data_IF_709908317186
#
_entry.id   IF_709908317186
#
_cell.length_a   1.000
_cell.length_b   1.000
_cell.length_c   1.000
_cell.angle_alpha   90.00
_cell.angle_beta   90.00
_cell.angle_gamma   90.00
#
_symmetry.space_group_name_H-M   'P 1'
#
loop_
_entity.id
_entity.type
_entity.pdbx_description
1 polymer ?
#
# COMPACT_ATOMS: atom_id res chain seq x y z
N UNK A 1 41.75 -7.53 16.94
CA UNK A 1 40.14 -8.07 17.00
C UNK A 1 39.82 -7.03 16.03
N UNK A 2 39.32 -6.95 15.17
CA UNK A 2 38.62 -5.97 14.30
C UNK A 2 37.05 -6.06 14.48
N UNK A 3 36.82 -4.67 15.54
CA UNK A 3 35.38 -4.67 15.33
C UNK A 3 34.70 -4.95 14.68
N UNK A 4 33.85 -6.19 14.61
CA UNK A 4 32.53 -6.96 13.40
C UNK A 4 31.90 -5.39 13.63
N UNK A 5 31.96 -4.43 12.56
CA UNK A 5 30.88 -3.16 12.35
C UNK A 5 29.28 -3.08 11.72
N UNK A 6 29.15 -4.77 11.27
CA UNK A 6 28.17 -5.16 10.74
C UNK A 6 27.14 -5.68 11.82
N UNK A 7 25.95 -5.10 11.42
CA UNK A 7 24.83 -5.28 13.06
C UNK A 7 23.93 -6.67 11.96
N UNK A 8 23.82 -6.40 10.94
CA UNK A 8 23.49 -7.47 10.39
C UNK A 8 24.40 -7.66 9.05
N UNK A 9 24.37 -9.28 8.54
CA UNK A 9 25.69 -9.86 7.52
C UNK A 9 24.31 -10.90 6.82
N UNK A 10 24.13 -10.34 5.29
CA UNK A 10 23.46 -11.53 4.63
C UNK A 10 24.32 -12.09 3.36
N UNK A 11 24.49 -13.31 3.56
CA UNK A 11 25.58 -14.08 2.61
C UNK A 11 24.60 -14.89 1.56
N UNK A 12 24.95 -14.84 0.55
CA UNK A 12 24.57 -15.82 -0.57
C UNK A 12 23.42 -16.51 0.00
N UNK A 13 22.05 -15.93 0.26
CA UNK A 13 20.92 -16.23 0.99
C UNK A 13 19.84 -16.53 -0.63
N UNK A 14 19.16 -17.80 -0.85
CA UNK A 14 18.95 -18.41 -1.14
C UNK A 14 17.34 -18.70 -0.68
N UNK A 15 16.09 -18.19 -0.86
CA UNK A 15 14.58 -18.52 -0.75
C UNK A 15 13.35 -19.61 -1.67
N UNK A 16 13.38 -20.04 -1.52
CA UNK A 16 12.26 -21.21 -2.15
C UNK A 16 11.24 -21.65 -1.36
N UNK A 17 10.05 -22.10 -2.25
CA UNK A 17 8.82 -22.76 -2.13
C UNK A 17 8.45 -23.99 -2.67
N UNK A 18 7.96 -24.92 -1.51
CA UNK A 18 6.97 -25.98 -1.97
C UNK A 18 6.16 -25.37 -2.35
N UNK A 19 5.48 -25.90 -3.63
CA UNK A 19 4.06 -25.16 -4.49
C UNK A 19 3.87 -26.79 -4.82
N UNK A 20 2.31 -26.83 -5.38
CA UNK A 20 1.70 -27.61 -6.06
C UNK A 20 2.29 -27.95 -7.37
N UNK A 21 2.94 -27.06 -8.02
CA UNK A 21 3.56 -26.95 -8.91
C UNK A 21 4.84 -27.27 -9.46
N UNK A 22 5.67 -27.49 -8.24
CA UNK A 22 7.15 -27.54 -8.09
C UNK A 22 7.66 -27.04 -6.88
N UNK A 23 8.93 -26.85 -7.34
CA UNK A 23 9.22 -25.31 -6.20
C UNK A 23 9.62 -24.08 -6.90
N UNK A 24 9.45 -23.09 -6.36
CA UNK A 24 9.54 -21.91 -6.81
C UNK A 24 10.50 -21.16 -6.13
N UNK A 25 11.60 -20.82 -6.15
CA UNK A 25 12.80 -19.93 -6.15
C UNK A 25 11.98 -18.35 -6.07
N UNK A 26 11.95 -17.63 -4.73
CA UNK A 26 11.60 -16.57 -4.43
C UNK A 26 12.52 -15.29 -4.62
N UNK A 27 14.07 -16.09 -3.86
CA UNK A 27 15.15 -15.09 -3.98
C UNK A 27 16.25 -16.06 -4.33
N UNK A 28 17.50 -15.46 -4.57
CA UNK A 28 18.71 -16.28 -5.56
C UNK A 28 19.78 -15.25 -4.75
N UNK A 29 20.66 -16.14 -4.30
CA UNK A 29 22.09 -15.62 -3.63
C UNK A 29 22.34 -14.39 -3.92
N UNK A 30 21.27 -13.64 -2.78
CA UNK A 30 21.39 -12.09 -2.14
C UNK A 30 22.48 -12.16 -0.98
N UNK A 31 23.25 -11.02 -1.50
CA UNK A 31 24.71 -10.67 -0.26
C UNK A 31 24.52 -9.39 0.11
N UNK A 32 24.26 -8.89 1.63
CA UNK A 32 24.46 -7.67 1.79
C UNK A 32 24.57 -7.47 3.29
N UNK A 33 25.67 -6.18 3.51
CA UNK A 33 25.78 -5.95 5.07
C UNK A 33 25.22 -4.80 5.40
N UNK A 34 24.36 -4.76 7.04
CA UNK A 34 24.31 -3.23 7.49
C UNK A 34 25.40 -3.02 8.29
N UNK A 35 25.75 -1.81 8.57
CA UNK A 35 26.57 -1.26 9.57
C UNK A 35 26.06 -0.37 10.77
N UNK A 36 26.14 -0.69 12.05
CA UNK A 36 25.94 0.14 12.55
C UNK A 36 25.65 1.33 13.03
N UNK A 37 24.19 1.96 13.03
CA UNK A 37 23.49 3.26 12.64
C UNK A 37 22.97 3.31 11.13
N UNK A 38 23.44 2.69 9.84
CA UNK A 38 23.35 2.35 8.97
C UNK A 38 22.13 2.28 8.51
N UNK A 39 21.51 2.87 7.33
CA UNK A 39 19.97 2.63 6.89
C UNK A 39 20.24 1.84 5.37
N UNK A 40 20.07 0.64 4.92
CA UNK A 40 19.97 0.07 3.57
C UNK A 40 18.76 -0.44 3.66
N UNK A 41 18.77 0.54 1.76
CA UNK A 41 17.71 -0.21 1.52
C UNK A 41 17.00 -1.37 0.55
N UNK A 42 16.02 -1.83 0.66
CA UNK A 42 16.11 -3.10 -0.77
C UNK A 42 14.63 -2.63 -1.31
N UNK A 43 14.98 -2.48 -2.81
CA UNK A 43 14.19 -1.06 -3.45
C UNK A 43 14.18 -2.35 -5.08
N UNK A 44 12.47 -2.54 -5.77
CA UNK A 44 12.30 -3.28 -6.85
C UNK A 44 10.44 -3.22 -6.79
N UNK A 45 10.41 -4.15 -7.97
CA UNK A 45 9.16 -3.92 -8.64
C UNK A 45 8.52 -5.22 -7.07
N UNK A 46 6.75 -5.05 -7.16
CA UNK A 46 6.41 -6.19 -6.28
C UNK A 46 6.62 -7.64 -6.82
N UNK A 47 6.80 -8.28 -5.53
CA UNK A 47 7.01 -10.08 -6.10
C UNK A 47 8.72 -9.98 -6.45
N UNK A 48 9.42 -8.80 -6.26
CA UNK A 48 10.81 -9.06 -6.34
C UNK A 48 11.68 -9.91 -5.50
N UNK A 49 10.90 -10.08 -4.38
CA UNK A 49 11.58 -10.84 -3.10
C UNK A 49 12.13 -9.90 -2.11
N UNK A 50 11.63 -8.45 -1.63
CA UNK A 50 12.15 -7.68 -0.57
C UNK A 50 11.12 -7.96 0.55
N UNK A 51 10.25 -7.77 0.42
CA UNK A 51 9.54 -8.43 1.54
C UNK A 51 9.80 -9.94 2.27
N UNK A 52 9.94 -10.80 1.12
CA UNK A 52 10.40 -12.02 1.79
C UNK A 52 11.71 -12.65 2.29
N UNK A 53 12.63 -11.67 2.12
CA UNK A 53 13.99 -11.44 2.43
C UNK A 53 13.82 -10.76 3.68
N UNK A 54 13.40 -10.27 4.22
CA UNK A 54 12.97 -9.59 5.67
C UNK A 54 12.46 -10.34 6.25
N UNK A 55 11.26 -11.03 5.80
CA UNK A 55 10.63 -12.24 7.02
C UNK A 55 11.62 -13.32 6.89
N UNK A 56 12.58 -13.34 6.22
CA UNK A 56 13.24 -14.80 6.24
C UNK A 56 14.66 -13.74 7.25
N UNK A 57 15.24 -12.93 7.82
CA UNK A 57 15.90 -12.45 8.73
C UNK A 57 15.09 -12.62 9.94
N UNK A 58 13.79 -12.00 9.66
CA UNK A 58 13.17 -12.68 11.20
C UNK A 58 12.10 -14.12 11.76
N UNK A 59 13.04 -14.84 10.75
CA UNK A 59 12.12 -15.93 11.15
C UNK A 59 10.90 -16.44 10.86
N UNK A 60 10.03 -16.07 9.86
CA UNK A 60 8.60 -15.74 9.83
C UNK A 60 8.08 -16.13 8.68
N UNK A 61 9.05 -16.64 7.67
CA UNK A 61 8.37 -17.50 6.37
C UNK A 61 7.33 -18.68 7.12
N UNK A 62 6.62 -19.27 6.24
CA UNK A 62 5.44 -20.45 6.23
C UNK A 62 6.48 -22.11 6.33
N UNK A 63 7.43 -21.89 7.49
CA UNK A 63 8.04 -23.43 7.31
C UNK A 63 7.05 -24.03 8.25
N UNK A 64 7.01 -25.59 6.83
CA UNK A 64 8.57 -26.08 6.41
C UNK A 64 8.12 -25.77 4.19
N UNK A 65 7.04 -24.89 4.49
CA UNK A 65 6.77 -24.92 3.15
C UNK A 65 8.00 -23.91 2.12
N UNK A 66 8.12 -22.79 2.65
CA UNK A 66 9.28 -22.18 2.96
C UNK A 66 10.52 -23.16 3.38
N UNK A 67 11.43 -22.45 2.72
CA UNK A 67 13.03 -23.18 2.87
C UNK A 67 14.36 -22.29 2.33
N UNK A 68 15.26 -22.36 2.65
CA UNK A 68 16.42 -21.93 2.67
C UNK A 68 17.50 -22.87 1.80
N UNK A 69 17.38 -23.09 0.47
CA UNK A 69 18.86 -23.78 -0.14
C UNK A 69 19.53 -23.54 0.30
N UNK A 70 20.48 -22.33 0.24
CA UNK A 70 22.03 -21.78 0.92
C UNK A 70 21.59 -20.55 1.47
N UNK A 71 22.89 -20.37 2.26
CA UNK A 71 22.90 -18.63 3.20
C UNK A 71 23.21 -18.87 4.32
N UNK A 72 23.46 -17.37 5.06
CA UNK A 72 24.27 -17.69 6.32
C UNK A 72 23.10 -15.97 6.54
N UNK A 73 22.81 -16.07 7.36
CA UNK A 73 21.80 -15.02 8.47
C UNK A 73 22.42 -14.36 9.56
N UNK A 74 24.04 -13.86 9.71
CA UNK A 74 24.29 -12.92 11.06
C UNK A 74 23.69 -11.98 11.73
N UNK A 75 23.58 -11.86 12.46
CA UNK A 75 22.56 -10.62 13.58
C UNK A 75 23.87 -10.84 14.58
N UNK A 76 24.47 -9.40 14.62
CA UNK A 76 25.38 -9.47 15.68
C UNK A 76 26.89 -10.56 15.76
N UNK A 77 27.07 -11.36 14.56
CA UNK A 77 27.92 -12.20 14.32
C UNK A 77 26.92 -13.65 14.67
N UNK A 78 25.82 -13.68 15.34
CA UNK A 78 25.22 -15.12 16.02
C UNK A 78 24.48 -15.32 14.20
N UNK A 79 24.63 -16.52 14.04
CA UNK A 79 24.02 -17.21 13.18
C UNK A 79 22.33 -17.28 13.23
N UNK A 80 21.38 -17.04 12.87
CA UNK A 80 19.63 -16.86 12.81
C UNK A 80 19.55 -18.40 12.30
N UNK A 81 19.95 -18.49 11.53
CA UNK A 81 19.57 -19.92 10.32
C UNK A 81 19.44 -21.28 10.99
N UNK A 82 18.13 -21.40 11.30
CA UNK A 82 17.82 -22.78 11.64
C UNK A 82 17.50 -22.81 13.59
N UNK A 83 17.73 -21.25 14.13
CA UNK A 83 17.45 -20.96 15.36
C UNK A 83 15.79 -21.53 15.88
N UNK A 84 15.66 -22.43 16.85
CA UNK A 84 14.75 -22.63 17.60
C UNK A 84 13.81 -21.39 18.18
N UNK A 85 12.21 -21.31 18.40
CA UNK A 85 11.41 -20.29 18.22
C UNK A 85 12.14 -19.73 19.67
N UNK A 86 12.42 -20.29 20.30
CA UNK A 86 12.99 -19.70 21.99
C UNK A 86 13.38 -18.95 21.62
N UNK A 87 14.83 -19.27 21.02
CA UNK A 87 15.64 -18.01 20.39
C UNK A 87 14.94 -16.76 20.04
N UNK A 88 14.69 -17.08 18.77
CA UNK A 88 13.92 -16.70 17.56
C UNK A 88 13.08 -15.16 18.93
N UNK A 89 12.46 -15.91 19.47
CA UNK A 89 11.44 -14.72 20.31
C UNK A 89 12.40 -13.63 21.64
N UNK A 90 13.28 -13.89 21.60
CA UNK A 90 14.47 -13.46 22.62
C UNK A 90 14.80 -12.07 21.39
N UNK A 91 14.67 -12.37 19.75
CA UNK A 91 15.63 -11.54 19.06
C UNK A 91 14.40 -10.70 18.56
N UNK A 92 13.00 -11.20 18.16
CA UNK A 92 12.11 -10.15 17.67
C UNK A 92 11.33 -9.30 18.87
N UNK A 93 10.89 -8.13 18.76
CA UNK A 93 10.75 -7.19 19.09
C UNK A 93 11.16 -6.76 20.32
N UNK A 94 12.52 -7.49 20.79
CA UNK A 94 13.75 -6.76 21.36
C UNK A 94 14.92 -6.08 20.44
N UNK A 95 15.70 -7.15 20.42
CA UNK A 95 16.60 -6.51 19.47
C UNK A 95 16.51 -6.46 17.95
N UNK A 96 15.70 -6.74 17.08
CA UNK A 96 14.77 -6.98 15.90
C UNK A 96 13.48 -5.85 15.98
N UNK A 97 13.46 -4.68 15.48
CA UNK A 97 12.18 -4.25 15.43
C UNK A 97 11.23 -4.81 13.77
N UNK A 98 10.19 -4.69 13.73
CA UNK A 98 9.72 -4.73 12.59
C UNK A 98 8.59 -4.03 12.02
N UNK A 99 8.08 -3.17 11.18
CA UNK A 99 7.09 -2.47 10.45
C UNK A 99 6.84 -3.17 9.37
N UNK A 100 5.52 -3.51 9.42
CA UNK A 100 4.95 -4.74 8.82
C UNK A 100 3.90 -3.52 7.55
N UNK A 101 4.17 -4.21 6.25
CA UNK A 101 3.52 -3.62 5.05
C UNK A 101 1.93 -2.61 5.30
N UNK A 102 1.05 -3.64 6.09
CA UNK A 102 -0.25 -3.22 6.43
C UNK A 102 -0.41 -3.41 8.20
N UNK A 103 -0.92 -2.12 8.45
CA UNK A 103 -1.16 -1.65 9.89
C UNK A 103 -2.09 -2.22 10.44
N UNK A 104 -3.50 -2.76 9.16
CA UNK A 104 -4.66 -3.18 9.73
C UNK A 104 -4.34 -4.98 10.03
N UNK A 105 -3.57 -5.44 8.91
CA UNK A 105 -3.55 -6.57 9.20
C UNK A 105 -2.65 -6.91 10.49
N UNK A 106 -1.47 -5.90 11.32
CA UNK A 106 -0.74 -6.15 12.47
C UNK A 106 -1.20 -6.09 13.37
N UNK A 107 -1.80 -4.70 13.46
CA UNK A 107 -3.05 -4.67 14.74
C UNK A 107 -4.34 -5.36 14.88
N UNK A 108 -4.03 -6.02 16.34
CA UNK A 108 -5.33 -7.13 16.49
C UNK A 108 -6.32 -6.17 17.25
N UNK A 109 -7.52 -6.22 16.25
CA UNK A 109 -8.82 -5.00 15.95
C UNK A 109 -9.79 -5.87 17.41
N UNK A 110 -9.78 -6.19 18.48
CA UNK A 110 -10.33 -6.57 19.46
C UNK A 110 -9.28 -6.46 20.36
N UNK A 111 -8.21 -5.87 20.76
CA UNK A 111 -7.10 -5.40 21.52
C UNK A 111 -7.06 -3.82 21.42
N UNK A 112 -6.87 -2.75 22.98
CA UNK A 112 -6.61 -1.70 22.60
C UNK A 112 -5.34 -1.29 22.09
N UNK A 113 -4.90 0.21 21.90
CA UNK A 113 -3.79 0.32 21.58
C UNK A 113 -2.91 0.20 22.70
N UNK A 114 -3.07 0.47 24.17
CA UNK A 114 -2.47 0.25 25.41
C UNK A 114 -2.28 -0.88 25.56
N UNK A 115 -3.25 -1.80 25.17
CA UNK A 115 -2.49 -3.95 25.68
C UNK A 115 -1.76 -4.27 24.50
N UNK A 116 -1.66 -3.40 23.64
CA UNK A 116 -1.02 -4.37 22.26
C UNK A 116 0.60 -3.58 22.57
N UNK A 117 0.76 -2.04 22.88
CA UNK A 117 2.03 -2.28 23.45
C UNK A 117 2.60 -1.98 24.40
N UNK A 118 1.67 -2.28 25.38
CA UNK A 118 2.12 -3.07 27.05
C UNK A 118 2.46 -4.38 26.84
N UNK A 119 1.94 -4.86 25.91
CA UNK A 119 2.18 -6.62 25.56
C UNK A 119 3.78 -6.92 25.26
N UNK A 120 4.29 -6.17 24.10
CA UNK A 120 5.58 -5.98 23.94
C UNK A 120 6.74 -5.68 24.53
N UNK A 121 5.97 -5.00 25.14
CA UNK A 121 7.42 -4.22 26.62
C UNK A 121 7.36 -4.74 27.94
N UNK A 122 6.00 -5.92 28.10
CA UNK A 122 6.32 -6.99 29.32
C UNK A 122 6.69 -8.07 28.72
N UNK A 123 6.68 -8.80 27.58
CA UNK A 123 6.95 -10.05 26.88
C UNK A 123 8.41 -10.08 27.10
N UNK A 124 9.58 -8.71 26.71
CA UNK A 124 10.59 -8.61 26.73
C UNK A 124 11.71 -8.09 28.11
N UNK A 125 10.36 -7.17 28.90
CA UNK A 125 10.92 -6.84 30.34
C UNK A 125 10.15 -7.56 31.64
N UNK A 126 10.73 -7.66 33.10
CA UNK A 126 10.00 -8.08 34.34
C UNK A 126 9.18 -6.72 34.94
N UNK A 127 8.35 -5.82 33.95
CA UNK A 127 8.02 -4.66 34.69
C UNK A 127 6.42 -5.00 34.59
N UNK A 128 5.91 -4.38 35.34
CA UNK A 128 4.65 -3.85 35.90
C UNK A 128 3.99 -3.78 34.92
N UNK A 129 2.42 -4.21 34.87
CA UNK A 129 1.25 -3.42 34.00
C UNK A 129 1.47 -2.00 33.61
N UNK A 130 1.14 -1.48 35.17
CA UNK A 130 1.40 -0.03 35.45
C UNK A 130 2.97 0.98 35.18
N UNK A 131 3.82 -0.03 34.74
CA UNK A 131 4.87 0.41 34.53
C UNK A 131 5.16 0.46 32.51
N UNK A 132 4.32 -0.71 32.50
CA UNK A 132 4.44 -0.79 31.03
C UNK A 132 3.36 0.29 30.51
N UNK A 133 2.24 0.67 30.90
CA UNK A 133 1.34 1.29 30.62
C UNK A 133 1.90 2.91 30.65
N UNK A 134 2.47 3.40 31.53
CA UNK A 134 3.79 4.52 31.70
C UNK A 134 4.56 4.42 30.30
N UNK A 135 5.24 3.79 30.34
CA UNK A 135 6.49 3.82 29.19
C UNK A 135 5.20 3.80 27.61
N UNK A 136 4.60 3.07 27.68
CA UNK A 136 3.74 3.29 26.54
C UNK A 136 2.82 4.75 25.81
N UNK A 137 2.43 5.41 27.29
CA UNK A 137 2.37 6.97 27.02
C UNK A 137 3.71 7.69 26.65
N UNK A 138 4.81 7.37 26.64
CA UNK A 138 5.63 7.96 26.62
C UNK A 138 6.16 7.87 25.27
N UNK A 139 5.91 6.41 24.49
CA UNK A 139 6.31 5.69 23.31
C UNK A 139 5.38 6.69 22.01
N UNK A 140 3.73 6.88 22.88
CA UNK A 140 2.73 7.23 21.74
C UNK A 140 2.86 9.14 21.67
N UNK A 141 3.31 9.53 22.73
CA UNK A 141 3.97 10.81 22.53
C UNK A 141 5.30 10.97 21.52
N UNK A 142 6.27 10.13 21.76
CA UNK A 142 7.23 10.17 20.97
C UNK A 142 7.19 10.20 19.46
N UNK A 143 6.09 9.51 18.85
CA UNK A 143 5.61 9.07 17.89
C UNK A 143 4.69 9.75 17.05
N UNK A 144 4.07 10.93 18.04
CA UNK A 144 3.69 12.16 17.96
C UNK A 144 1.98 11.65 18.12
N UNK A 145 1.60 11.18 18.65
CA UNK A 145 0.21 10.62 19.37
C UNK A 145 -0.17 11.29 20.25
N UNK A 146 -0.13 12.68 21.12
CA UNK A 146 -0.55 12.98 21.86
C UNK A 146 -1.76 12.85 22.17
N UNK A 147 -2.99 12.98 21.21
CA UNK A 147 -4.15 13.03 21.84
C UNK A 147 -4.57 11.53 22.06
N UNK A 148 -4.10 10.47 21.75
CA UNK A 148 -4.22 8.80 21.87
C UNK A 148 -3.51 8.51 23.17
N UNK A 149 -2.20 9.06 23.79
CA UNK A 149 -1.32 9.03 24.69
C UNK A 149 -2.29 9.47 25.84
N UNK A 150 -3.53 10.18 25.90
CA UNK A 150 -4.82 10.66 26.96
C UNK A 150 -5.64 9.34 26.76
N UNK A 151 -6.25 8.78 25.51
CA UNK A 151 -7.35 7.87 24.96
C UNK A 151 -6.36 6.04 24.72
N UNK A 152 -5.54 6.11 25.32
CA UNK A 152 -4.87 4.98 25.31
C UNK A 152 -5.50 3.90 25.03
N UNK A 153 -6.66 3.83 25.57
CA UNK A 153 -7.62 2.67 25.75
C UNK A 153 -8.58 2.36 24.15
N UNK A 154 -8.72 3.21 23.12
CA UNK A 154 -8.94 3.26 21.97
C UNK A 154 -9.05 2.07 21.07
N UNK A 155 -9.58 1.59 20.30
CA UNK A 155 -9.45 0.28 19.08
C UNK A 155 -8.29 0.42 18.10
N UNK A 156 -8.27 -0.13 17.32
CA UNK A 156 -7.25 0.26 15.96
C UNK A 156 -8.00 1.20 15.07
N UNK A 157 -9.51 0.06 15.03
CA UNK A 157 -10.95 0.90 14.24
C UNK A 157 -11.03 2.22 14.29
N UNK A 158 -10.98 2.62 15.61
CA UNK A 158 -11.09 4.22 16.02
C UNK A 158 -10.39 5.05 15.19
N UNK A 159 -8.88 4.80 14.85
CA UNK A 159 -7.80 5.29 14.57
C UNK A 159 -7.58 5.54 13.06
N UNK A 160 -7.30 6.84 12.21
CA UNK A 160 -6.62 7.10 11.04
C UNK A 160 -5.68 6.51 10.50
N UNK A 161 -5.45 6.06 9.29
CA UNK A 161 -4.43 5.05 8.88
C UNK A 161 -3.05 5.19 9.08
N UNK A 162 -2.68 6.94 9.06
CA UNK A 162 -1.29 7.49 9.86
C UNK A 162 -1.52 7.33 11.40
N UNK A 163 -2.47 7.34 11.76
CA UNK A 163 -2.36 7.44 13.15
C UNK A 163 -2.37 5.31 13.67
N UNK A 164 -2.62 4.65 12.85
CA UNK A 164 -2.37 3.12 13.26
C UNK A 164 -0.86 2.74 12.99
N UNK A 165 -0.08 3.60 11.80
CA UNK A 165 1.47 3.44 11.27
C UNK A 165 1.88 3.95 12.42
N UNK A 166 1.59 4.84 13.24
CA UNK A 166 2.26 5.51 14.19
C UNK A 166 2.03 4.53 15.54
N UNK A 167 1.19 3.89 15.48
CA UNK A 167 0.94 3.18 16.91
C UNK A 167 1.88 2.13 16.27
N UNK A 168 2.11 1.13 15.31
CA UNK A 168 2.89 0.46 14.71
C UNK A 168 4.18 0.77 14.63
N UNK A 169 4.44 2.09 14.48
CA UNK A 169 6.06 2.52 14.52
C UNK A 169 6.38 2.71 16.74
N UNK A 170 5.42 2.90 17.44
CA UNK A 170 5.56 2.65 18.57
C UNK A 170 5.84 1.47 19.32
N UNK A 171 5.13 0.37 18.63
CA UNK A 171 4.85 -0.82 18.96
C UNK A 171 6.60 -1.70 18.76
N UNK A 172 7.12 -1.43 17.04
CA UNK A 172 8.37 -1.89 16.35
C UNK A 172 9.57 -1.13 17.66
N UNK A 173 9.31 -0.19 17.94
CA UNK A 173 10.76 0.59 18.64
C UNK A 173 10.48 0.73 19.95
N UNK A 174 9.38 -0.32 20.72
CA UNK A 174 9.42 -0.26 22.10
C UNK A 174 10.42 -0.60 23.37
N UNK A 175 10.88 -1.94 22.73
CA UNK A 175 12.22 -1.98 23.22
C UNK A 175 13.65 -1.59 22.81
N UNK A 176 13.82 -0.45 22.24
CA UNK A 176 15.00 0.24 21.43
C UNK A 176 15.73 -1.31 21.05
N UNK A 177 15.74 -1.44 20.07
CA UNK A 177 16.12 -2.53 18.83
C UNK A 177 17.35 -1.89 18.68
N UNK A 178 18.44 -2.77 18.38
CA UNK A 178 19.36 -2.77 17.26
C UNK A 178 19.31 -2.25 15.76
N UNK A 179 18.40 -3.11 15.17
CA UNK A 179 17.52 -2.77 13.90
C UNK A 179 16.35 -2.97 13.76
N UNK A 180 16.04 -1.92 13.12
CA UNK A 180 14.92 -1.86 12.68
C UNK A 180 14.53 -2.02 11.15
N UNK A 181 13.65 -3.40 10.47
CA UNK A 181 13.35 -3.37 9.18
C UNK A 181 11.96 -3.02 9.22
N UNK A 182 11.65 -1.92 7.73
CA UNK A 182 10.43 -0.94 7.86
C UNK A 182 10.40 -1.90 6.40
N UNK A 183 8.94 -2.75 6.57
CA UNK A 183 8.75 -3.37 5.17
C UNK A 183 7.51 -2.20 4.65
N UNK A 184 7.79 -1.19 3.50
CA UNK A 184 6.87 -0.49 2.81
C UNK A 184 6.09 0.37 3.71
N UNK A 185 7.01 1.06 5.08
CA UNK A 185 6.08 1.65 5.96
C UNK A 185 5.33 3.20 5.52
N UNK A 186 5.15 3.57 4.64
CA UNK A 186 4.07 4.16 4.06
C UNK A 186 3.51 4.22 2.92
N UNK A 187 3.15 2.77 2.33
CA UNK A 187 2.24 2.45 1.72
C UNK A 187 0.77 2.77 2.02
N UNK A 188 0.11 2.99 1.31
CA UNK A 188 -1.65 3.47 1.70
C UNK A 188 -1.72 4.90 2.01
N UNK A 189 -0.74 5.62 2.47
CA UNK A 189 -0.47 6.78 2.73
C UNK A 189 -0.62 8.16 1.91
N UNK A 190 -1.60 9.27 2.35
CA UNK A 190 -0.97 10.37 1.64
C UNK A 190 0.46 11.03 1.48
N UNK A 191 0.96 11.73 0.58
CA UNK A 191 2.22 12.03 0.52
C UNK A 191 2.73 12.83 1.83
N UNK A 192 1.50 13.60 2.41
CA UNK A 192 1.78 14.40 3.67
C UNK A 192 2.27 13.95 4.72
N UNK A 193 1.08 12.51 5.43
CA UNK A 193 1.21 11.82 6.41
C UNK A 193 2.53 10.50 6.07
N UNK A 194 2.91 10.46 4.93
CA UNK A 194 4.18 9.15 4.06
C UNK A 194 5.35 10.70 4.79
N UNK A 195 5.88 11.50 4.05
CA UNK A 195 6.28 12.42 4.72
C UNK A 195 7.03 12.55 6.06
N UNK A 196 5.55 12.87 7.07
CA UNK A 196 6.06 12.61 8.41
C UNK A 196 6.39 11.54 8.82
N UNK A 197 5.94 10.33 8.55
CA UNK A 197 6.54 8.91 9.15
C UNK A 197 7.85 8.85 8.57
N UNK A 198 8.36 9.16 7.46
CA UNK A 198 9.52 9.14 7.15
C UNK A 198 10.59 10.17 7.80
N UNK A 199 10.09 11.69 8.08
CA UNK A 199 11.29 12.33 9.16
C UNK A 199 10.79 11.81 10.57
N UNK A 200 9.96 11.31 11.12
CA UNK A 200 10.00 10.83 12.25
C UNK A 200 10.56 9.00 12.33
N UNK A 201 10.93 8.19 11.87
CA UNK A 201 11.48 7.31 11.48
C UNK A 201 13.47 7.49 11.76
N UNK A 202 13.72 8.42 10.37
CA UNK A 202 14.72 9.33 10.91
C UNK A 202 15.28 9.96 12.42
N UNK A 203 14.44 10.36 12.85
CA UNK A 203 14.61 10.88 13.87
C UNK A 203 14.91 10.14 15.45
N UNK A 204 14.16 9.08 14.96
CA UNK A 204 14.20 7.94 16.14
C UNK A 204 15.51 7.58 16.04
N UNK A 205 16.05 6.95 15.00
CA UNK A 205 16.89 6.33 13.95
C UNK A 205 18.04 7.14 14.88
N UNK A 206 18.20 8.38 14.97
CA UNK A 206 19.56 9.30 15.16
C UNK A 206 19.57 9.29 16.57
N UNK A 207 18.31 9.29 17.35
CA UNK A 207 18.18 9.40 18.94
C UNK A 207 18.27 8.07 19.71
N UNK A 208 18.05 6.92 18.98
CA UNK A 208 18.40 5.63 19.56
C UNK A 208 19.56 4.63 18.61
N UNK A 209 20.67 5.73 17.71
CA UNK A 209 21.43 5.10 17.01
C UNK A 209 21.17 3.45 16.37
N UNK A 210 20.15 2.95 16.36
CA UNK A 210 19.64 2.15 15.92
C UNK A 210 20.04 2.37 13.60
N UNK A 211 19.98 0.85 13.72
CA UNK A 211 19.99 0.53 12.44
C UNK A 211 18.74 0.34 11.47
N UNK A 212 19.21 0.50 9.98
CA UNK A 212 17.46 0.51 9.37
C UNK A 212 17.79 -0.48 8.15
N UNK A 213 16.90 -1.33 7.78
CA UNK A 213 16.77 -2.39 6.78
C UNK A 213 15.31 -1.26 6.09
N UNK A 214 15.64 -0.48 5.28
CA UNK A 214 14.45 -0.12 4.16
C UNK A 214 13.65 -0.93 3.65
N UNK A 215 12.74 -0.89 3.00
CA UNK A 215 12.12 -1.74 1.74
C UNK A 215 11.00 -0.77 1.10
N UNK A 216 11.17 -0.42 0.09
CA UNK A 216 10.43 0.35 -0.86
C UNK A 216 10.20 0.02 -2.40
N UNK A 217 9.53 0.46 -2.60
CA UNK A 217 9.25 0.72 -4.60
C UNK A 217 9.47 2.28 -4.98
N UNK A 218 9.59 2.68 -4.16
CA UNK A 218 9.27 4.57 -4.20
C UNK A 218 10.69 5.29 -3.72
N UNK A 219 11.70 5.39 -5.32
CA UNK A 219 12.49 5.73 -5.41
C UNK A 219 12.82 7.21 -4.66
N UNK A 220 11.99 7.76 -4.41
CA UNK A 220 11.86 9.03 -4.25
C UNK A 220 12.03 8.87 -2.59
N UNK A 221 10.92 8.25 -2.04
CA UNK A 221 11.12 7.78 -0.58
C UNK A 221 12.45 7.35 -0.03
N UNK A 222 13.47 6.21 -0.83
CA UNK A 222 14.23 5.76 -0.64
C UNK A 222 15.75 6.65 -0.70
N UNK A 223 15.92 7.84 -1.41
CA UNK A 223 16.30 8.70 -2.12
C UNK A 223 16.59 9.50 -0.42
N UNK A 224 15.77 9.93 0.41
CA UNK A 224 15.63 10.81 1.18
C UNK A 224 16.06 9.91 2.92
N UNK A 225 15.85 8.50 2.58
CA UNK A 225 16.46 7.88 3.75
C UNK A 225 17.20 6.80 3.99
N UNK A 226 17.98 6.11 2.93
CA UNK A 226 18.80 5.45 2.80
C UNK A 226 20.19 5.65 2.49
N UNK A 227 21.59 5.12 3.11
CA UNK A 227 22.87 5.72 3.08
C UNK A 227 23.31 4.50 1.35
N UNK A 228 22.41 3.60 1.79
CA UNK A 228 22.58 2.63 0.83
C UNK A 228 21.62 1.40 -0.15
N UNK A 229 21.91 1.67 -1.15
CA UNK A 229 20.73 1.10 -1.70
C UNK A 229 20.79 -0.69 -2.95
N UNK A 230 20.10 -1.12 -2.43
CA UNK A 230 20.11 -2.69 -3.41
C UNK A 230 18.82 -2.79 -4.40
N UNK A 231 19.34 -2.95 -5.32
CA UNK A 231 18.05 -2.74 -6.48
C UNK A 231 18.05 -4.44 -6.92
N UNK A 232 16.91 -4.67 -6.27
CA UNK A 232 16.31 -6.07 -7.04
C UNK A 232 15.70 -6.25 -7.59
N UNK A 233 15.25 -7.30 -8.88
CA UNK A 233 14.38 -8.08 -9.42
C UNK A 233 14.77 -8.97 -9.79
N UNK A 234 13.89 -10.02 -10.13
CA UNK A 234 13.01 -11.58 -10.38
C UNK A 234 13.91 -12.20 -9.37
N UNK A 235 13.83 -11.87 -7.98
CA UNK A 235 15.38 -12.98 -6.99
C UNK A 235 15.79 -12.17 -6.32
N UNK A 236 16.88 -11.56 -7.32
CA UNK A 236 18.31 -11.08 -7.47
C UNK A 236 18.29 -9.46 -7.06
N UNK A 237 20.05 -9.33 -6.74
CA UNK A 237 20.58 -8.29 -6.80
C UNK A 237 20.67 -7.84 -8.28
N UNK A 238 20.58 -6.39 -8.94
CA UNK A 238 21.18 -6.17 -10.12
C UNK A 238 22.23 -5.39 -10.06
N UNK A 239 21.81 -4.39 -9.07
CA UNK A 239 22.95 -3.18 -9.00
C UNK A 239 22.75 -2.82 -7.33
N UNK A 240 23.86 -2.90 -6.68
CA UNK A 240 24.31 -2.30 -5.46
C UNK A 240 25.37 -0.96 -4.53
N UNK A 241 24.99 -0.26 -4.51
CA UNK A 241 25.92 1.31 -4.25
C UNK A 241 25.32 2.28 -3.14
N UNK A 242 26.12 2.90 -2.62
CA UNK A 242 25.65 4.00 -2.06
C UNK A 242 24.48 5.02 -2.80
N UNK A 243 23.57 5.23 -2.09
CA UNK A 243 22.75 6.48 -2.42
C UNK A 243 22.86 7.02 -3.86
N UNK A 244 23.82 8.31 -3.60
CA UNK A 244 23.94 9.16 -4.46
C UNK A 244 24.68 8.33 -5.86
N UNK A 245 25.65 7.42 -5.87
CA UNK A 245 25.60 6.68 -7.12
C UNK A 245 24.52 6.13 -7.58
N UNK A 246 23.69 5.18 -7.02
CA UNK A 246 22.82 4.62 -7.53
C UNK A 246 21.84 6.00 -8.70
N UNK A 247 21.26 7.13 -8.03
CA UNK A 247 20.66 8.30 -8.39
C UNK A 247 21.53 9.45 -9.82
N UNK A 248 22.90 9.25 -9.11
CA UNK A 248 23.61 9.87 -10.33
C UNK A 248 24.05 9.09 -11.40
N UNK A 249 24.40 8.02 -10.77
CA UNK A 249 25.07 7.10 -11.99
C UNK A 249 24.87 5.73 -12.39
N UNK A 250 23.71 5.62 -12.73
CA UNK A 250 22.55 4.01 -12.45
C UNK A 250 23.64 3.51 -13.52
N UNK A 251 24.42 2.09 -13.36
CA UNK A 251 24.66 1.20 -14.02
C UNK A 251 23.82 0.22 -15.02
N UNK A 252 23.56 0.17 -14.10
CA UNK A 252 22.40 -1.55 -14.62
C UNK A 252 21.20 -1.14 -15.43
N UNK A 253 20.47 -1.58 -16.66
CA UNK A 253 19.00 -1.17 -17.50
C UNK A 253 18.23 -1.20 -16.38
N UNK A 254 18.12 -1.80 -15.85
CA UNK A 254 17.10 -1.60 -15.01
C UNK A 254 16.73 -0.99 -13.72
N UNK A 255 17.55 -0.71 -12.90
CA UNK A 255 17.98 0.99 -12.77
C UNK A 255 17.99 2.20 -13.29
N UNK A 256 17.91 2.29 -14.31
CA UNK A 256 17.56 3.60 -15.22
C UNK A 256 16.50 3.32 -15.84
N UNK A 257 15.80 1.96 -16.01
CA UNK A 257 14.53 2.87 -16.02
C UNK A 257 13.71 2.35 -15.47
N UNK A 258 13.66 2.33 -13.77
CA UNK A 258 13.09 2.81 -12.80
C UNK A 258 12.94 3.74 -12.10
N UNK A 259 14.48 4.92 -12.21
CA UNK A 259 14.71 6.21 -12.26
C UNK A 259 13.89 7.37 -13.49
N UNK A 260 14.16 6.55 -14.68
CA UNK A 260 13.11 7.41 -15.44
C UNK A 260 11.83 7.23 -15.56
N UNK A 261 10.99 6.38 -14.76
CA UNK A 261 9.37 6.15 -15.06
C UNK A 261 9.21 6.82 -14.24
N UNK A 262 9.64 7.09 -12.81
CA UNK A 262 9.79 8.54 -12.44
C UNK A 262 8.70 10.32 -13.11
N UNK A 263 10.42 10.01 -14.13
CA UNK A 263 10.84 11.03 -14.72
C UNK A 263 9.74 11.41 -15.89
N UNK A 264 9.07 10.72 -16.09
CA UNK A 264 8.56 10.99 -17.79
C UNK A 264 7.70 12.18 -18.04
N UNK A 265 7.88 13.08 -18.55
CA UNK A 265 7.39 14.53 -18.68
C UNK A 265 6.32 13.91 -19.88
N UNK A 266 5.03 14.50 -18.90
CA UNK A 266 3.97 14.32 -19.77
C UNK A 266 4.18 15.18 -21.08
N UNK A 267 3.27 14.67 -22.14
CA UNK A 267 3.28 15.21 -23.25
C UNK A 267 1.94 16.13 -22.90
N UNK A 268 1.85 17.36 -23.25
CA UNK A 268 0.23 17.95 -23.22
C UNK A 268 -0.38 17.47 -24.33
N UNK A 269 -1.46 16.51 -24.50
CA UNK A 269 -2.11 16.94 -25.78
C UNK A 269 -3.18 18.24 -26.16
N UNK A 270 -3.39 18.03 -27.09
CA UNK A 270 -4.41 19.22 -27.88
C UNK A 270 -5.66 18.49 -27.41
N UNK A 271 -6.15 19.15 -26.46
CA UNK A 271 -7.30 19.02 -25.48
C UNK A 271 -8.36 19.13 -26.37
N UNK A 272 -9.67 18.68 -26.49
CA UNK A 272 -10.82 19.14 -27.26
C UNK A 272 -11.53 20.69 -26.82
N UNK A 273 -11.99 21.39 -27.74
CA UNK A 273 -12.96 22.54 -27.35
C UNK A 273 -13.81 22.21 -26.36
N UNK A 274 -14.33 21.27 -26.64
CA UNK A 274 -16.03 20.72 -25.74
C UNK A 274 -15.79 20.17 -24.19
N UNK A 275 -16.58 21.01 -23.40
CA UNK A 275 -16.40 20.41 -22.04
C UNK A 275 -17.30 19.15 -21.75
N UNK A 276 -16.49 18.07 -21.16
CA UNK A 276 -17.36 16.98 -21.25
C UNK A 276 -18.09 16.60 -19.70
N UNK A 277 -17.06 17.41 -18.76
CA UNK A 277 -17.49 17.44 -17.16
C UNK A 277 -17.68 19.08 -16.39
N UNK A 278 -18.56 19.58 -16.51
CA UNK A 278 -19.18 20.54 -15.57
C UNK A 278 -19.42 20.50 -13.95
N UNK A 279 -19.06 21.07 -13.20
CA UNK A 279 -19.16 20.84 -11.75
C UNK A 279 -19.79 22.04 -11.47
N UNK A 280 -20.61 23.11 -10.77
CA UNK A 280 -20.88 23.83 -10.30
C UNK A 280 -21.42 24.02 -9.28
N UNK A 281 -21.04 24.62 -7.87
CA UNK A 281 -21.38 24.94 -6.65
C UNK A 281 -21.85 23.83 -6.06
N UNK A 282 -21.11 22.88 -6.18
CA UNK A 282 -21.37 21.23 -5.98
C UNK A 282 -20.93 21.32 -4.11
N UNK A 283 -22.24 20.49 -3.42
CA UNK A 283 -21.86 20.68 -2.09
C UNK A 283 -22.48 18.57 -1.29
N UNK A 284 -21.50 18.15 -1.16
CA UNK A 284 -21.62 17.36 -0.52
C UNK A 284 -21.29 16.88 1.00
N UNK A 285 -22.29 16.88 1.54
CA UNK A 285 -23.12 16.89 3.09
C UNK A 285 -23.23 15.78 3.76
N UNK A 286 -22.77 15.16 4.66
CA UNK A 286 -23.06 13.87 5.21
C UNK A 286 -23.98 13.87 6.56
N UNK A 287 -25.28 13.84 6.99
CA UNK A 287 -25.86 14.05 8.00
C UNK A 287 -25.56 13.43 9.05
N UNK A 288 -25.17 14.48 10.37
CA UNK A 288 -24.91 13.20 11.74
C UNK A 288 -26.52 12.91 12.69
N UNK A 289 -27.06 11.99 12.29
CA UNK A 289 -27.82 11.78 12.80
C UNK A 289 -27.92 11.57 14.98
N UNK A 290 -28.53 11.88 15.57
CA UNK A 290 -28.71 11.05 16.79
C UNK A 290 -30.24 10.70 17.16
N UNK A 291 -29.96 9.77 18.05
CA UNK A 291 -31.38 9.25 19.12
C UNK A 291 -32.25 8.25 18.15
N UNK A 292 -32.94 7.36 18.91
CA UNK A 292 -34.08 6.34 18.05
C UNK A 292 -34.65 6.91 16.67
N UNK A 293 -35.17 8.31 16.12
CA UNK A 293 -35.13 8.75 15.03
C UNK A 293 -34.73 9.15 14.26
N UNK A 294 -33.40 9.00 14.33
CA UNK A 294 -32.59 9.51 13.60
C UNK A 294 -32.52 10.88 12.91
N UNK A 295 -32.99 12.18 13.88
CA UNK A 295 -32.80 13.32 13.90
C UNK A 295 -31.56 13.83 13.29
N UNK A 296 -31.45 14.36 12.48
CA UNK A 296 -30.01 15.08 11.65
C UNK A 296 -29.91 16.22 12.58
N UNK A 297 -28.83 16.36 13.36
CA UNK A 297 -28.21 17.09 14.50
C UNK A 297 -27.38 18.27 13.84
N UNK A 298 -26.62 17.84 12.68
CA UNK A 298 -25.36 18.36 12.09
C UNK A 298 -24.93 17.56 10.90
N UNK A 299 -23.75 18.11 10.30
CA UNK A 299 -23.41 17.61 9.00
C UNK A 299 -22.23 17.64 8.92
N UNK A 300 -21.39 16.76 8.25
CA UNK A 300 -19.90 16.58 8.16
C UNK A 300 -20.30 16.86 6.26
N UNK A 301 -19.49 18.06 6.16
CA UNK A 301 -19.24 19.04 5.15
C UNK A 301 -18.11 18.70 4.32
N UNK A 302 -18.51 17.14 3.48
CA UNK A 302 -17.17 17.28 2.69
C UNK A 302 -16.87 17.54 1.73
N UNK A 303 -17.44 18.43 0.70
CA UNK A 303 -17.49 19.46 0.10
C UNK A 303 -18.28 20.24 -0.04
N UNK A 304 -17.55 21.63 0.36
CA UNK A 304 -18.67 22.59 0.45
C UNK A 304 -18.51 24.08 -0.49
N UNK A 305 -19.06 23.74 -1.99
CA UNK A 305 -18.95 24.42 -2.96
C UNK A 305 -17.60 24.60 -3.95
N UNK A 306 -17.74 23.65 -4.75
CA UNK A 306 -16.71 23.22 -5.74
C UNK A 306 -16.85 23.42 -7.17
N UNK A 307 -16.35 23.94 -8.02
CA UNK A 307 -16.33 24.35 -9.43
C UNK A 307 -15.34 24.24 -10.21
N UNK A 308 -14.98 23.29 -11.03
CA UNK A 308 -14.48 22.87 -12.31
C UNK A 308 -14.85 22.23 -13.60
N UNK A 309 -14.38 22.69 -14.20
CA UNK A 309 -15.07 22.15 -15.71
C UNK A 309 -13.52 21.09 -16.55
N UNK A 310 -13.90 20.03 -16.76
CA UNK A 310 -12.69 19.05 -17.25
C UNK A 310 -13.23 19.12 -19.25
N UNK A 311 -12.39 19.14 -19.91
CA UNK A 311 -12.69 18.79 -21.47
C UNK A 311 -12.30 17.45 -21.92
N UNK A 312 -12.67 17.44 -23.18
CA UNK A 312 -12.70 16.43 -24.23
C UNK A 312 -11.30 15.73 -23.99
N UNK A 313 -10.66 14.91 -23.96
CA UNK A 313 -9.67 14.21 -24.15
C UNK A 313 -8.37 14.75 -22.57
N UNK A 314 -9.07 15.60 -21.87
CA UNK A 314 -8.39 16.48 -20.30
C UNK A 314 -8.30 14.84 -20.04
N UNK A 315 -6.88 15.04 -18.79
CA UNK A 315 -7.11 14.26 -17.73
C UNK A 315 -6.67 15.40 -16.23
N UNK A 316 -7.63 15.10 -15.36
CA UNK A 316 -8.07 16.47 -14.25
C UNK A 316 -7.39 15.43 -13.30
N UNK A 317 -6.03 16.03 -12.59
CA UNK A 317 -5.64 15.58 -11.11
C UNK A 317 -6.20 16.32 -10.30
N UNK A 318 -6.65 15.86 -9.11
CA UNK A 318 -7.32 16.08 -7.62
C UNK A 318 -6.80 15.27 -6.61
N UNK A 319 -6.08 16.30 -6.15
CA UNK A 319 -4.79 15.82 -4.89
C UNK A 319 -5.85 16.76 -4.15
N UNK A 320 -5.04 16.43 -2.49
CA UNK A 320 -5.06 16.61 -1.18
C UNK A 320 -4.60 15.49 -0.01
N UNK A 321 -5.38 16.01 1.37
CA UNK A 321 -5.21 14.49 2.66
C UNK A 321 -6.31 13.85 2.03
N UNK A 322 -5.78 12.66 3.04
CA UNK A 322 -7.05 11.76 3.63
C UNK A 322 -8.33 12.37 4.35
N UNK A 323 -8.95 12.27 3.67
CA UNK A 323 -10.28 12.62 4.32
C UNK A 323 -11.09 13.93 3.57
N UNK A 324 -10.13 14.33 2.79
CA UNK A 324 -10.30 16.00 2.17
C UNK A 324 -11.70 15.85 0.82
N UNK A 325 -11.88 14.86 0.93
CA UNK A 325 -13.50 14.65 0.28
C UNK A 325 -13.36 14.33 -1.49
N UNK A 326 -11.76 13.61 -1.50
CA UNK A 326 -11.99 13.39 -3.06
C UNK A 326 -12.69 12.51 -3.69
N UNK A 327 -12.72 11.41 -2.94
CA UNK A 327 -13.98 10.51 -3.18
C UNK A 327 -15.20 10.45 -3.25
N UNK A 328 -15.60 11.27 -2.36
CA UNK A 328 -16.92 11.59 -2.07
C UNK A 328 -17.15 12.75 -3.49
N UNK A 329 -16.19 13.01 -4.10
CA UNK A 329 -16.40 14.36 -5.12
C UNK A 329 -16.87 13.01 -6.22
N UNK A 330 -16.10 12.49 -6.35
CA UNK A 330 -15.97 11.06 -7.26
C UNK A 330 -17.33 9.74 -7.18
N UNK A 331 -17.79 9.98 -6.04
CA UNK A 331 -19.09 9.12 -5.98
C UNK A 331 -20.44 10.00 -6.35
N UNK A 332 -20.07 11.61 -6.05
CA UNK A 332 -20.88 12.20 -6.41
C UNK A 332 -21.36 12.49 -7.89
N UNK A 333 -20.24 12.84 -8.24
CA UNK A 333 -20.19 12.66 -9.97
C UNK A 333 -20.70 11.57 -10.23
N UNK A 334 -20.82 9.94 -9.81
CA UNK A 334 -21.26 9.11 -10.29
C UNK A 334 -23.33 8.95 -9.94
N UNK A 335 -22.92 9.97 -9.15
CA UNK A 335 -24.82 9.43 -8.45
C UNK A 335 -24.91 8.51 -7.67
N UNK A 336 -23.78 8.22 -6.80
CA UNK A 336 -23.94 6.66 -5.74
C UNK A 336 -24.08 7.64 -4.46
N UNK A 337 -23.58 9.09 -3.93
CA UNK A 337 -24.37 9.62 -3.05
C UNK A 337 -24.81 11.03 -3.24
N UNK A 338 -25.95 11.51 -2.32
CA UNK A 338 -26.79 12.52 -2.47
C UNK A 338 -25.78 14.08 -2.74
N UNK A 339 -26.22 14.80 -3.14
CA UNK A 339 -25.23 15.80 -3.49
C UNK A 339 -26.28 17.36 -4.34
N UNK A 340 -25.91 18.47 -3.92
CA UNK A 340 -26.26 19.63 -4.22
C UNK A 340 -25.26 20.26 -5.01
N UNK A 341 -25.91 21.26 -5.86
CA UNK A 341 -25.11 21.78 -6.93
C UNK A 341 -25.62 21.19 -8.49
N UNK A 342 -25.08 21.81 -9.40
CA UNK A 342 -25.12 20.86 -10.71
C UNK A 342 -23.64 20.08 -11.34
N UNK A 343 -23.86 19.25 -11.81
CA UNK A 343 -23.22 18.07 -12.66
C UNK A 343 -23.58 18.23 -13.82
N UNK A 344 -22.78 18.72 -14.95
CA UNK A 344 -23.17 18.71 -15.79
C UNK A 344 -22.04 17.51 -16.82
N UNK A 345 -23.01 16.65 -17.58
CA UNK A 345 -21.65 15.51 -18.31
C UNK A 345 -22.64 15.29 -19.31
N UNK A 346 -21.85 15.73 -20.21
CA UNK A 346 -21.86 15.62 -21.77
C UNK A 346 -23.71 16.49 -22.09
N UNK A 347 -23.55 17.80 -21.77
CA UNK A 347 -24.77 18.62 -21.89
C UNK A 347 -25.74 18.41 -21.04
N UNK A 348 -25.82 17.51 -20.15
CA UNK A 348 -27.03 16.87 -19.52
C UNK A 348 -26.69 17.14 -18.42
N UNK A 349 -27.25 17.75 -17.54
CA UNK A 349 -27.26 17.99 -15.95
C UNK A 349 -27.76 16.45 -14.96
N UNK A 350 -27.17 15.92 -14.28
CA UNK A 350 -26.95 14.64 -13.75
C UNK A 350 -28.11 14.59 -12.96
N UNK A 351 -27.93 15.80 -12.09
CA UNK A 351 -29.05 16.06 -10.91
C UNK A 351 -30.79 16.31 -11.27
N UNK A 352 -30.67 16.17 -12.39
CA UNK A 352 -32.25 16.54 -13.15
C UNK A 352 -33.29 15.33 -13.89
N UNK A 353 -31.92 14.05 -14.31
CA UNK A 353 -32.57 13.42 -15.01
C UNK A 353 -32.89 11.87 -13.87
N UNK A 354 -33.69 11.05 -14.06
CA UNK A 354 -34.31 10.11 -13.50
C UNK A 354 -33.70 8.59 -13.98
N UNK A 355 -33.81 8.15 -12.63
CA UNK A 355 -33.32 6.29 -12.72
C UNK A 355 -32.81 5.61 -13.84
N UNK A 356 -33.81 5.86 -14.84
CA UNK A 356 -33.50 4.96 -15.86
C UNK A 356 -32.31 5.37 -17.10
N UNK A 357 -32.24 7.26 -17.39
CA UNK A 357 -31.25 7.88 -17.84
C UNK A 357 -30.41 7.75 -17.65
N UNK A 358 -30.18 7.76 -15.94
CA UNK A 358 -28.66 7.52 -15.50
C UNK A 358 -28.05 6.25 -15.50
N UNK A 359 -29.06 5.11 -15.51
CA UNK A 359 -28.60 3.56 -15.85
C UNK A 359 -27.95 3.53 -16.90
N UNK A 360 -28.18 4.67 -18.44
CA UNK A 360 -27.74 3.88 -19.58
C UNK A 360 -26.75 5.12 -19.52
N UNK A 361 -26.27 6.11 -19.10
CA UNK A 361 -25.23 6.95 -18.92
C UNK A 361 -24.10 6.34 -17.97
N UNK A 362 -24.34 5.45 -17.22
CA UNK A 362 -23.42 4.46 -16.60
C UNK A 362 -22.46 4.04 -17.45
N UNK A 363 -22.77 3.44 -18.69
CA UNK A 363 -21.82 3.22 -19.72
C UNK A 363 -20.61 3.84 -19.96
N UNK A 364 -21.31 5.23 -20.00
CA UNK A 364 -20.19 6.62 -20.68
C UNK A 364 -19.41 6.93 -19.61
N UNK A 365 -20.00 6.46 -17.87
CA UNK A 365 -19.13 7.09 -16.92
C UNK A 365 -18.72 5.98 -15.91
N UNK A 366 -17.35 5.58 -16.25
CA UNK A 366 -17.60 4.65 -15.47
C UNK A 366 -16.14 4.70 -14.45
N UNK A 367 -15.50 3.87 -12.91
CA UNK A 367 -14.95 4.13 -11.72
C UNK A 367 -13.95 2.93 -11.50
N UNK A 368 -12.82 3.46 -11.51
CA UNK A 368 -12.22 2.32 -10.74
C UNK A 368 -11.71 2.94 -9.33
N UNK A 369 -12.11 1.74 -8.51
CA UNK A 369 -12.42 1.58 -7.29
C UNK A 369 -10.46 1.82 -6.88
N UNK A 370 -10.44 2.74 -5.70
CA UNK A 370 -9.15 2.80 -5.18
C UNK A 370 -8.28 1.30 -4.65
N UNK A 371 -9.26 0.36 -4.36
CA UNK A 371 -9.20 -1.24 -3.77
C UNK A 371 -9.83 -1.68 -4.63
N UNK A 372 -8.65 -2.67 -5.20
CA UNK A 372 -9.35 -3.71 -5.88
C UNK A 372 -9.54 -5.24 -5.61
N UNK A 373 -9.49 -5.27 -4.26
CA UNK A 373 -10.10 -6.54 -3.75
C UNK A 373 -11.39 -6.54 -3.20
N UNK A 374 -11.97 -5.53 -2.79
CA UNK A 374 -13.17 -5.09 -2.18
C UNK A 374 -14.07 -4.47 -3.58
N UNK A 375 -13.50 -4.74 -4.62
CA UNK A 375 -14.05 -3.64 -5.81
C UNK A 375 -14.62 -5.16 -6.94
N UNK A 376 -13.75 -6.36 -6.88
CA UNK A 376 -13.83 -7.22 -7.55
C UNK A 376 -14.48 -8.56 -6.82
N UNK A 377 -16.13 -8.78 -7.60
CA UNK A 377 -16.37 -9.84 -6.53
C UNK A 377 -15.94 -11.19 -6.59
N UNK A 378 -15.39 -11.58 -5.39
CA UNK A 378 -14.44 -13.15 -5.18
C UNK A 378 -15.14 -14.40 -5.52
N UNK A 379 -16.67 -14.00 -6.02
CA UNK A 379 -17.34 -15.50 -6.58
C UNK A 379 -17.79 -15.72 -8.17
N UNK A 380 -17.19 -14.58 -8.81
CA UNK A 380 -17.11 -14.40 -10.04
C UNK A 380 -15.81 -14.75 -10.83
N UNK A 381 -15.75 -15.21 -11.69
CA UNK A 381 -14.69 -15.46 -12.85
C UNK A 381 -13.98 -14.19 -13.20
N UNK A 382 -13.08 -14.03 -14.14
CA UNK A 382 -12.57 -12.64 -14.42
C UNK A 382 -13.26 -12.30 -15.47
N UNK A 383 -13.57 -13.30 -16.40
CA UNK A 383 -14.30 -13.43 -17.87
C UNK A 383 -16.32 -12.97 -17.20
N UNK A 384 -16.82 -13.26 -16.54
CA UNK A 384 -18.02 -12.88 -15.63
C UNK A 384 -18.12 -12.02 -15.50
N UNK A 385 -16.52 -11.19 -14.51
CA UNK A 385 -16.45 -9.70 -14.00
C UNK A 385 -16.30 -8.79 -15.00
N UNK A 386 -15.73 -9.10 -16.23
CA UNK A 386 -15.08 -8.05 -17.29
C UNK A 386 -16.56 -7.83 -18.02
N UNK A 387 -17.23 -8.91 -18.27
CA UNK A 387 -18.59 -9.41 -18.85
C UNK A 387 -19.64 -8.52 -18.71
N UNK A 388 -19.97 -8.41 -17.18
CA UNK A 388 -20.99 -8.20 -16.62
C UNK A 388 -21.54 -6.59 -17.56
N UNK A 389 -20.34 -5.61 -17.48
CA UNK A 389 -20.63 -4.17 -17.91
C UNK A 389 -21.52 -4.47 -19.60
N UNK A 390 -21.02 -5.25 -20.40
CA UNK A 390 -21.94 -5.89 -21.51
C UNK A 390 -23.12 -6.21 -21.49
N UNK A 391 -23.38 -7.43 -20.48
CA UNK A 391 -24.57 -8.21 -19.99
C UNK A 391 -25.64 -6.91 -20.35
N UNK A 392 -24.99 -6.03 -19.11
CA UNK A 392 -26.27 -5.00 -18.52
C UNK A 392 -26.24 -3.85 -19.61
N UNK A 393 -25.36 -3.58 -20.61
CA UNK A 393 -25.51 -2.20 -21.42
C UNK A 393 -25.86 -2.68 -23.01
N UNK A 394 -25.20 -3.54 -23.37
CA UNK A 394 -24.59 -4.15 -24.99
C UNK A 394 -25.80 -5.33 -25.42
N UNK A 395 -26.96 -5.57 -24.28
CA UNK A 395 -27.70 -6.83 -24.33
C UNK A 395 -27.49 -7.73 -26.22
N UNK A 396 -27.85 -6.61 -27.24
CA UNK A 396 -27.61 -6.95 -28.96
C UNK A 396 -26.70 -7.82 -28.92
N UNK A 397 -25.59 -8.05 -28.21
CA UNK A 397 -24.37 -8.49 -28.76
C UNK A 397 -24.43 -9.93 -28.59
N UNK A 398 -23.90 -10.71 -29.37
CA UNK A 398 -23.55 -12.13 -29.78
C UNK A 398 -22.49 -12.44 -28.41
N UNK A 399 -22.52 -13.94 -27.96
CA UNK A 399 -21.76 -14.42 -27.12
C UNK A 399 -20.06 -13.99 -27.81
N UNK A 400 -19.75 -14.48 -29.53
CA UNK A 400 -18.96 -14.25 -29.64
C UNK A 400 -18.06 -12.95 -29.59
N UNK A 401 -19.00 -12.09 -30.22
CA UNK A 401 -19.11 -10.60 -30.18
C UNK A 401 -18.28 -10.05 -28.58
N UNK A 402 -19.18 -10.29 -27.46
CA UNK A 402 -18.75 -10.33 -26.04
C UNK A 402 -17.33 -10.60 -26.17
N UNK A 403 -17.15 -12.03 -26.44
CA UNK A 403 -15.92 -12.51 -26.08
C UNK A 403 -14.61 -11.80 -27.04
N UNK A 404 -14.70 -11.53 -27.86
CA UNK A 404 -13.61 -10.96 -28.57
C UNK A 404 -13.78 -9.28 -27.86
N UNK A 405 -14.84 -8.58 -27.57
CA UNK A 405 -14.29 -7.40 -26.92
C UNK A 405 -13.67 -7.72 -25.37
N UNK A 406 -13.69 -8.78 -24.78
CA UNK A 406 -13.07 -9.25 -23.64
C UNK A 406 -11.74 -9.70 -24.03
N UNK A 407 -11.94 -10.62 -24.86
CA UNK A 407 -10.22 -10.83 -25.08
C UNK A 407 -9.30 -9.87 -25.90
N UNK A 408 -9.70 -8.83 -26.26
CA UNK A 408 -9.34 -7.31 -26.49
C UNK A 408 -8.80 -6.50 -25.52
N UNK A 409 -9.56 -6.31 -24.44
CA UNK A 409 -9.11 -5.66 -23.26
C UNK A 409 -8.27 -6.28 -22.35
N UNK A 410 -8.03 -7.55 -22.20
CA UNK A 410 -7.52 -7.97 -21.21
C UNK A 410 -6.06 -7.76 -21.69
N UNK A 411 -5.96 -8.16 -23.31
CA UNK A 411 -4.77 -7.99 -23.86
C UNK A 411 -4.06 -6.37 -23.71
N UNK A 412 -4.85 -5.27 -23.87
CA UNK A 412 -4.43 -4.04 -24.01
C UNK A 412 -4.00 -3.68 -22.46
N UNK A 413 -4.30 -4.36 -21.40
CA UNK A 413 -4.03 -4.19 -20.15
C UNK A 413 -2.79 -5.00 -19.52
N UNK A 414 -2.31 -5.65 -20.53
CA UNK A 414 -1.42 -6.74 -20.40
C UNK A 414 -1.21 -8.14 -19.75
N UNK A 415 -2.41 -8.76 -20.10
CA UNK A 415 -2.87 -9.92 -19.56
C UNK A 415 -3.35 -10.76 -20.39
N UNK A 416 -2.77 -12.32 -20.40
CA UNK A 416 -3.45 -13.11 -21.39
C UNK A 416 -4.80 -13.86 -20.87
N UNK A 417 -6.24 -13.60 -22.10
CA UNK A 417 -7.20 -14.13 -21.55
C UNK A 417 -7.42 -15.44 -21.52
N UNK A 418 -6.66 -16.59 -22.17
CA UNK A 418 -6.74 -17.84 -21.81
C UNK A 418 -6.58 -18.48 -20.41
N UNK A 419 -5.13 -17.82 -20.19
CA UNK A 419 -4.40 -17.79 -18.92
C UNK A 419 -5.54 -17.47 -17.45
N UNK A 420 -6.63 -16.46 -17.52
CA UNK A 420 -7.15 -16.19 -16.71
C UNK A 420 -8.41 -16.17 -16.42
N UNK A 421 -8.85 -16.39 -17.93
CA UNK A 421 -10.87 -16.18 -17.92
C UNK A 421 -11.76 -16.86 -17.16
N UNK A 422 -10.72 -18.09 -16.45
CA UNK A 422 -11.40 -18.98 -16.11
C UNK A 422 -11.22 -18.75 -14.09
N UNK A 423 -10.46 -18.53 -13.86
CA UNK A 423 -9.38 -17.88 -12.82
C UNK A 423 -10.55 -16.82 -11.93
N UNK A 424 -10.29 -16.56 -10.42
CA UNK A 424 -10.97 -16.25 -9.34
C UNK A 424 -10.11 -14.75 -9.23
N UNK A 425 -10.61 -13.75 -8.60
CA UNK A 425 -9.70 -12.97 -8.56
C UNK A 425 -8.73 -13.42 -7.36
N UNK A 426 -9.03 -13.74 -6.23
CA UNK A 426 -8.23 -14.03 -5.22
C UNK A 426 -6.81 -14.59 -5.92
N UNK A 427 -6.90 -15.36 -7.04
CA UNK A 427 -5.61 -16.22 -7.32
C UNK A 427 -4.77 -15.21 -8.65
N UNK A 428 -5.31 -13.94 -8.20
CA UNK A 428 -4.19 -12.93 -8.89
C UNK A 428 -3.12 -11.90 -7.50
N UNK A 429 -1.98 -11.68 -7.95
CA UNK A 429 -1.78 -10.65 -7.12
C UNK A 429 -2.46 -8.87 -7.24
N UNK A 430 -1.94 -8.10 -6.21
CA UNK A 430 -2.69 -6.58 -6.42
C UNK A 430 -2.32 -6.19 -7.70
N UNK A 431 -1.47 -6.25 -8.59
CA UNK A 431 -1.24 -5.17 -9.71
C UNK A 431 -1.89 -6.01 -10.92
N UNK A 432 -2.41 -7.49 -10.66
CA UNK A 432 -3.02 -8.21 -11.71
C UNK A 432 -4.65 -7.66 -11.46
N UNK A 433 -4.85 -7.69 -10.17
CA UNK A 433 -6.52 -7.40 -9.78
C UNK A 433 -7.01 -6.13 -10.80
N UNK A 434 -5.17 -5.08 -9.79
CA UNK A 434 -6.02 -3.71 -10.27
C UNK A 434 -6.07 -3.44 -12.11
N UNK A 435 -5.22 -4.16 -13.04
CA UNK A 435 -5.41 -4.28 -14.30
C UNK A 435 -6.84 -4.99 -14.70
N UNK A 436 -7.42 -6.21 -13.87
CA UNK A 436 -8.54 -6.48 -14.10
C UNK A 436 -9.67 -5.84 -13.86
N UNK A 437 -9.90 -4.76 -12.87
CA UNK A 437 -10.41 -3.68 -12.96
C UNK A 437 -10.91 -2.39 -13.54
N UNK A 438 -9.33 -2.35 -14.12
CA UNK A 438 -9.25 -1.34 -15.27
C UNK A 438 -10.03 -1.69 -16.27
N UNK A 439 -9.75 -2.85 -16.54
CA UNK A 439 -10.62 -3.58 -18.15
C UNK A 439 -11.58 -3.96 -17.94
N UNK A 440 -12.34 -4.39 -16.28
CA UNK A 440 -13.84 -3.99 -16.88
C UNK A 440 -14.50 -2.78 -17.12
N UNK A 441 -13.86 -1.67 -16.14
CA UNK A 441 -14.48 -0.29 -16.65
C UNK A 441 -14.01 0.14 -18.29
N UNK A 442 -13.15 -0.03 -19.05
CA UNK A 442 -12.53 0.25 -20.11
C UNK A 442 -13.16 -0.48 -21.73
N UNK A 443 -14.00 -2.01 -20.68
CA UNK A 443 -14.47 -2.63 -22.08
C UNK A 443 -15.76 -2.10 -22.41
N UNK A 444 -16.40 -0.94 -21.65
CA UNK A 444 -17.82 -0.54 -22.43
C UNK A 444 -17.30 1.02 -23.12
N UNK A 445 -16.09 1.15 -23.26
CA UNK A 445 -15.23 2.60 -24.00
C UNK A 445 -16.31 3.85 -22.97
N UNK A 446 -15.91 4.01 -21.90
CA UNK A 446 -16.37 5.07 -21.48
C UNK A 446 -16.17 6.48 -22.04
N UNK A 447 -16.13 7.82 -22.25
CA UNK A 447 -16.14 8.49 -22.43
C UNK A 447 -15.52 9.22 -21.09
N UNK A 448 -15.67 9.18 -19.60
CA UNK A 448 -15.30 9.52 -18.68
C UNK A 448 -14.99 8.32 -18.03
#
# INVERSE_FOLDING_TARGET
MTKNTNILSVKDLSISFKTSNGVSEAVRNVSFDIKRGESLALVGESGSGKSITALSIMQLLPYPLAFHPSGELLFKGDDLMGRDDKYMRKIRGDQIGMIFQEPLTALNPLHTVEKQVNEILMIHSSISYMEATKKTKKLLFQVGLENISKRIKAYPHELSGGQRQRVMIAMSIANNPDLLIADEPTTALDVTVQSQILDLIQSIQQQMGMSILFISHDLAVVKKIADYVCIMKDGEFVEKNFTENIFSNPQHSYTKELILSQTKKRVFGNYGDNSILQINELKVWYPITKGILRRTIDYVKAIDSLNFNLKTKQTLGIVGESGSGKTSLVLAILKLISSKGNIIFDNQNLNKIGKNKMKNLRKEIQIVFQDPFSSLSPRMTIEQIVSEGLEIHQKKLSKDEKKDKIKKIIKEVGLDYEDIRQRFPHEFSGGQRQRIAIARALVLKPKL
#
